data_IF_945173798690
#
_entry.id   IF_945173798690
#
_cell.length_a   1.000
_cell.length_b   1.000
_cell.length_c   1.000
_cell.angle_alpha   90.00
_cell.angle_beta   90.00
_cell.angle_gamma   90.00
#
_symmetry.space_group_name_H-M   'P 1'
#
loop_
_entity.id
_entity.type
_entity.pdbx_description
1 polymer ?
#
# COMPACT_ATOMS: atom_id res chain seq x y z
N UNK A 1 -18.02 -6.68 2.52
CA UNK A 1 -16.79 -7.87 2.62
C UNK A 1 -16.59 -8.44 1.10
N UNK A 2 -15.22 -8.07 0.42
CA UNK A 2 -15.45 -8.70 -0.77
C UNK A 2 -13.95 -9.27 -0.68
N UNK A 3 -13.48 -10.59 -1.04
CA UNK A 3 -12.15 -11.64 -0.84
C UNK A 3 -11.36 -11.06 -2.11
N UNK A 4 -10.11 -11.02 -1.32
CA UNK A 4 -9.06 -10.32 -2.69
C UNK A 4 -8.23 -12.20 -3.49
N UNK A 5 -9.19 -12.88 -2.08
CA UNK A 5 -8.60 -14.11 -3.42
C UNK A 5 -9.22 -14.81 -3.33
N UNK A 6 -9.49 -15.62 -4.91
CA UNK A 6 -10.42 -16.79 -4.57
C UNK A 6 -9.53 -18.14 -5.14
N UNK A 7 -9.90 -19.45 -4.95
CA UNK A 7 -9.02 -20.46 -4.83
C UNK A 7 -9.84 -21.32 -4.96
N UNK A 8 -10.01 -22.03 -6.19
CA UNK A 8 -10.82 -23.35 -6.55
C UNK A 8 -10.08 -24.64 -6.03
N UNK A 9 -11.30 -25.60 -4.72
CA UNK A 9 -10.37 -26.59 -4.42
C UNK A 9 -10.92 -27.91 -5.24
N UNK A 10 -10.35 -28.97 -5.58
CA UNK A 10 -11.05 -29.98 -5.93
C UNK A 10 -11.58 -31.01 -4.74
N UNK A 11 -11.04 -30.75 -3.50
CA UNK A 11 -11.74 -31.21 -2.63
C UNK A 11 -11.62 -30.62 -1.50
N UNK A 12 -12.68 -30.53 -0.68
CA UNK A 12 -12.57 -30.04 1.40
C UNK A 12 -11.17 -30.56 1.93
N UNK A 13 -10.40 -30.32 2.28
CA UNK A 13 -9.54 -31.09 3.38
C UNK A 13 -10.53 -30.86 5.04
N UNK A 14 -10.31 -32.15 4.81
CA UNK A 14 -11.08 -32.79 6.85
C UNK A 14 -10.35 -33.09 7.60
N UNK A 15 -10.75 -32.88 9.22
CA UNK A 15 -10.29 -33.59 10.46
C UNK A 15 -10.60 -35.22 9.92
N UNK A 16 -9.93 -36.18 10.72
CA UNK A 16 -10.74 -36.72 11.01
C UNK A 16 -11.75 -37.08 11.68
N UNK A 17 -12.20 -35.76 11.95
CA UNK A 17 -13.78 -36.18 12.96
C UNK A 17 -14.85 -35.59 11.78
N UNK A 18 -14.47 -35.31 10.23
CA UNK A 18 -15.00 -34.80 9.79
C UNK A 18 -15.59 -33.16 9.37
N UNK A 19 -14.72 -32.39 10.19
CA UNK A 19 -14.37 -30.94 10.04
C UNK A 19 -13.49 -30.35 9.27
N UNK A 20 -13.59 -29.14 8.49
CA UNK A 20 -13.36 -28.63 7.40
C UNK A 20 -11.94 -28.45 8.33
N UNK A 21 -10.36 -28.85 8.17
CA UNK A 21 -8.98 -28.51 8.47
C UNK A 21 -8.84 -27.12 8.03
N UNK A 22 -8.87 -26.09 9.11
CA UNK A 22 -8.46 -24.80 8.66
C UNK A 22 -6.80 -24.36 8.23
N UNK A 23 -6.19 -25.60 8.95
CA UNK A 23 -4.47 -25.26 9.19
C UNK A 23 -4.32 -25.65 7.42
N UNK A 24 -5.18 -27.04 6.79
CA UNK A 24 -4.32 -27.21 5.60
C UNK A 24 -4.95 -26.33 4.45
N UNK A 25 -6.04 -25.44 4.71
CA UNK A 25 -6.40 -24.91 4.10
C UNK A 25 -5.67 -23.57 3.65
N UNK A 26 -5.15 -23.39 4.75
CA UNK A 26 -4.07 -22.19 4.36
C UNK A 26 -3.02 -22.60 4.03
N UNK A 27 -2.35 -24.11 4.61
CA UNK A 27 -1.06 -24.56 3.50
C UNK A 27 -1.24 -24.92 2.17
N UNK A 28 -2.87 -24.83 1.58
CA UNK A 28 -2.72 -24.62 0.02
C UNK A 28 -2.70 -23.24 -0.51
N UNK A 29 -3.24 -22.53 0.38
CA UNK A 29 -3.16 -21.20 -0.40
C UNK A 29 -1.93 -20.64 -1.00
N UNK A 30 -1.85 -21.12 -1.68
CA UNK A 30 -0.65 -20.54 -3.01
C UNK A 30 -0.61 -19.11 -2.50
N UNK A 31 -0.02 -18.81 -1.91
CA UNK A 31 0.17 -16.67 -2.25
C UNK A 31 0.75 -16.53 -3.65
N UNK A 32 0.00 -16.10 -4.74
CA UNK A 32 0.80 -15.96 -5.84
C UNK A 32 2.05 -14.84 -5.31
N UNK A 33 3.30 -15.89 -5.53
CA UNK A 33 4.61 -15.54 -4.91
C UNK A 33 4.83 -14.17 -6.07
N UNK A 34 4.85 -12.96 -5.85
CA UNK A 34 4.77 -12.07 -6.24
C UNK A 34 5.84 -12.20 -7.95
N UNK A 35 5.71 -12.41 -8.97
CA UNK A 35 6.58 -12.00 -10.19
C UNK A 35 7.42 -11.07 -10.10
N UNK A 36 8.72 -11.04 -9.75
CA UNK A 36 9.37 -9.28 -9.92
C UNK A 36 9.48 -9.05 -11.15
N UNK A 37 8.37 -8.61 -11.69
CA UNK A 37 7.61 -7.91 -13.05
C UNK A 37 8.31 -6.96 -13.09
N UNK A 38 9.74 -7.20 -14.16
CA UNK A 38 9.73 -6.21 -15.17
C UNK A 38 9.95 -4.93 -15.07
N UNK A 39 9.24 -4.41 -14.37
CA UNK A 39 8.51 -2.85 -13.95
C UNK A 39 9.30 -1.87 -14.09
N UNK A 40 10.07 -2.41 -13.01
CA UNK A 40 11.45 -1.78 -12.38
C UNK A 40 12.11 -0.87 -13.29
N UNK A 41 12.56 -1.65 -14.37
CA UNK A 41 13.26 -0.99 -15.17
C UNK A 41 12.47 0.51 -16.35
N UNK A 42 11.00 0.37 -16.57
CA UNK A 42 10.41 1.51 -17.02
C UNK A 42 9.96 2.62 -16.34
N UNK A 43 10.32 2.76 -14.81
CA UNK A 43 9.62 3.57 -13.44
C UNK A 43 10.14 4.61 -13.62
N UNK A 44 8.93 5.53 -13.81
CA UNK A 44 9.67 7.01 -13.25
C UNK A 44 10.13 7.62 -12.14
N UNK A 45 10.29 8.58 -11.88
CA UNK A 45 11.42 9.15 -10.32
C UNK A 45 10.23 9.26 -9.93
N UNK A 46 8.81 9.78 -10.05
CA UNK A 46 8.04 10.20 -9.51
C UNK A 46 7.13 8.78 -8.80
N UNK A 47 7.31 7.49 -9.70
CA UNK A 47 6.84 6.20 -9.54
C UNK A 47 7.51 5.38 -8.55
N UNK A 48 8.64 5.73 -8.54
CA UNK A 48 9.88 4.62 -7.47
C UNK A 48 10.05 5.65 -6.41
N UNK A 49 9.53 6.63 -6.40
CA UNK A 49 9.68 7.91 -4.71
C UNK A 49 8.19 7.42 -4.25
N UNK A 50 7.18 7.19 -4.96
CA UNK A 50 5.96 6.56 -4.27
C UNK A 50 5.93 5.35 -3.80
N UNK A 51 6.74 4.90 -4.58
CA UNK A 51 6.59 3.17 -4.57
C UNK A 51 7.48 3.04 -2.73
N UNK A 52 8.77 3.62 -2.99
CA UNK A 52 9.50 3.59 -1.64
C UNK A 52 8.87 4.18 -0.31
N UNK A 53 7.80 5.15 -0.63
CA UNK A 53 7.15 5.83 0.60
C UNK A 53 6.12 5.13 1.02
N UNK A 54 5.64 4.31 0.07
CA UNK A 54 4.46 3.78 0.68
C UNK A 54 4.69 2.32 0.95
N UNK A 55 5.77 1.86 1.25
CA UNK A 55 6.67 0.68 1.33
C UNK A 55 6.60 0.95 3.16
N UNK A 56 6.97 2.16 2.94
CA UNK A 56 7.86 2.33 4.51
C UNK A 56 6.68 2.98 5.32
N UNK A 57 6.01 3.39 4.92
CA UNK A 57 5.11 4.29 5.67
C UNK A 57 4.28 3.60 6.13
N UNK A 58 3.73 2.18 5.41
CA UNK A 58 2.67 1.07 5.67
C UNK A 58 3.56 -0.25 5.95
N UNK A 59 4.44 -0.40 6.24
CA UNK A 59 5.53 -1.42 6.44
C UNK A 59 4.93 -2.57 5.42
N UNK A 60 4.47 -2.45 4.31
CA UNK A 60 4.04 -3.81 3.11
C UNK A 60 5.60 -3.69 2.25
N UNK A 61 5.04 -5.09 1.55
CA UNK A 61 5.87 -5.06 0.72
C UNK A 61 6.13 -4.14 -0.41
N UNK A 62 7.55 -3.53 -1.17
CA UNK A 62 7.38 -2.59 -2.08
C UNK A 62 6.26 -2.78 -2.98
N UNK A 63 5.09 -1.68 -3.32
CA UNK A 63 4.27 -1.99 -4.37
C UNK A 63 4.80 -2.26 -5.80
N UNK A 64 4.44 -3.09 -6.86
CA UNK A 64 4.35 -2.96 -8.26
C UNK A 64 3.58 -1.82 -8.61
N UNK A 65 4.40 -1.13 -10.24
CA UNK A 65 3.87 0.02 -10.29
C UNK A 65 2.13 -0.33 -11.11
N UNK A 66 1.62 -1.29 -10.89
CA UNK A 66 0.18 -1.85 -11.16
C UNK A 66 -0.13 -2.82 -10.47
N UNK A 67 0.84 -2.79 -9.21
CA UNK A 67 0.17 -3.10 -8.34
C UNK A 67 -1.27 -2.73 -7.14
N UNK A 68 -1.79 -3.20 -6.98
CA UNK A 68 -3.65 -2.88 -6.57
C UNK A 68 -3.20 -2.60 -5.15
N UNK A 69 -2.82 -1.46 -4.17
CA UNK A 69 -2.72 -1.23 -2.79
C UNK A 69 -3.51 -2.65 -1.82
N UNK A 70 -4.46 -2.90 -2.25
CA UNK A 70 -5.06 -3.59 -1.39
C UNK A 70 -4.32 -5.35 -1.03
N UNK A 71 -3.87 -5.46 -2.44
CA UNK A 71 -3.58 -6.52 -2.69
C UNK A 71 -2.23 -6.62 -2.62
N UNK A 72 -1.63 -5.67 -1.92
CA UNK A 72 -0.16 -5.48 -1.53
C UNK A 72 -0.55 -5.34 0.31
N UNK A 73 -1.73 -5.71 0.72
CA UNK A 73 -2.11 -5.42 2.34
C UNK A 73 -2.37 -4.48 2.94
N UNK A 74 -2.60 -3.21 2.02
CA UNK A 74 -3.17 -2.17 2.40
C UNK A 74 -4.58 -2.27 2.85
N UNK A 75 -5.42 -1.88 3.78
CA UNK A 75 -6.66 -1.35 3.80
C UNK A 75 -7.63 -0.04 3.81
N UNK A 76 -8.94 -0.43 3.88
CA UNK A 76 -9.23 0.65 3.85
C UNK A 76 -8.86 1.97 4.62
N UNK A 77 -8.80 1.89 6.16
CA UNK A 77 -7.89 2.71 6.96
C UNK A 77 -6.62 3.74 6.65
N UNK A 78 -6.13 2.12 5.65
CA UNK A 78 -4.68 2.93 5.62
C UNK A 78 -4.74 3.97 4.29
N UNK A 79 -5.85 3.48 3.17
CA UNK A 79 -5.71 4.39 2.12
C UNK A 79 -6.47 5.44 2.68
N UNK A 80 -7.03 5.90 3.82
CA UNK A 80 -7.89 7.24 4.14
C UNK A 80 -6.81 8.27 4.68
N UNK A 81 -5.38 7.08 5.41
CA UNK A 81 -4.34 7.71 5.91
C UNK A 81 -3.52 8.47 4.85
N UNK A 82 -3.11 7.10 3.98
CA UNK A 82 -2.42 7.95 2.57
C UNK A 82 -2.57 8.94 1.69
N UNK A 83 -4.29 9.07 1.71
CA UNK A 83 -4.94 10.32 1.24
C UNK A 83 -4.96 11.35 2.05
N UNK A 84 -4.88 11.34 3.11
CA UNK A 84 -3.83 12.16 3.73
C UNK A 84 -2.91 12.92 3.93
N UNK A 85 -1.76 12.42 3.59
CA UNK A 85 -0.58 11.93 3.54
C UNK A 85 -0.25 13.23 2.02
N UNK A 86 -1.28 12.13 1.31
CA UNK A 86 -1.10 12.91 -0.16
C UNK A 86 -1.37 14.18 -0.50
N UNK A 87 -2.61 14.62 0.36
CA UNK A 87 -2.92 16.01 0.55
C UNK A 87 -2.09 16.83 1.31
N UNK A 88 -1.27 16.45 2.10
CA UNK A 88 -0.77 17.37 2.74
C UNK A 88 0.68 17.85 1.77
N UNK A 89 1.21 16.53 1.42
CA UNK A 89 2.27 16.67 0.79
C UNK A 89 2.28 17.54 -1.00
N UNK A 90 1.08 17.43 -1.89
CA UNK A 90 0.48 18.06 -3.03
C UNK A 90 -0.34 18.77 -2.55
N UNK A 91 -0.79 20.03 -1.86
CA UNK A 91 -1.78 20.67 -1.34
C UNK A 91 -2.70 20.98 -2.80
N UNK A 92 -1.87 21.83 -3.76
CA UNK A 92 -2.57 21.75 -5.26
C UNK A 92 -3.19 21.11 -5.96
N UNK A 93 -3.41 19.75 -5.79
CA UNK A 93 -3.49 18.71 -6.63
C UNK A 93 -4.67 18.69 -6.74
N UNK A 94 -5.57 18.98 -5.24
CA UNK A 94 -7.02 18.68 -5.71
C UNK A 94 -7.08 17.45 -5.54
N UNK A 95 -6.19 16.53 -4.52
CA UNK A 95 -6.76 15.05 -4.49
C UNK A 95 -8.42 14.71 -4.27
N UNK A 96 -9.21 14.08 -4.45
CA UNK A 96 -10.36 13.73 -4.04
C UNK A 96 -10.14 11.94 -3.18
N UNK A 97 -10.66 11.37 -2.45
CA UNK A 97 -10.75 10.64 -1.80
C UNK A 97 -11.00 9.46 -2.87
N UNK A 98 -12.12 10.07 -3.73
CA UNK A 98 -12.93 9.10 -4.36
C UNK A 98 -11.87 8.34 -5.57
N UNK A 99 -11.19 9.30 -6.16
CA UNK A 99 -9.82 9.70 -7.09
C UNK A 99 -8.69 8.36 -6.58
N UNK A 100 -8.63 8.35 -5.07
CA UNK A 100 -7.92 7.36 -4.70
C UNK A 100 -7.99 6.35 -4.76
N UNK A 101 -9.72 5.76 -4.41
CA UNK A 101 -10.10 4.89 -4.73
C UNK A 101 -10.28 4.16 -6.11
N UNK A 102 -10.27 4.99 -6.74
CA UNK A 102 -10.21 4.55 -8.67
C UNK A 102 -9.03 4.00 -8.89
N UNK A 103 -7.97 4.57 -8.55
CA UNK A 103 -6.50 4.37 -8.49
C UNK A 103 -5.85 3.89 -8.05
N UNK A 104 -5.90 2.90 -7.45
CA UNK A 104 -5.55 1.87 -6.39
C UNK A 104 -3.82 1.49 -6.68
N UNK A 105 -3.23 1.71 -8.05
CA UNK A 105 -2.46 1.32 -8.12
C UNK A 105 -1.00 2.46 -8.05
N UNK A 106 0.59 2.21 -8.24
CA UNK A 106 0.92 3.73 -8.20
C UNK A 106 1.27 4.13 -9.76
N UNK A 107 0.97 3.72 -10.60
CA UNK A 107 0.95 4.29 -12.21
C UNK A 107 -0.24 4.89 -11.90
N UNK A 108 -1.30 4.27 -11.89
CA UNK A 108 -2.75 5.15 -11.76
C UNK A 108 -2.79 6.45 -11.09
N UNK A 109 -1.67 6.24 -10.09
CA UNK A 109 -1.62 7.67 -8.75
C UNK A 109 -0.75 8.34 -9.58
N UNK A 110 0.28 8.02 -9.95
CA UNK A 110 1.35 9.06 -10.81
C UNK A 110 1.17 9.51 -11.82
N UNK A 111 0.51 9.26 -13.04
CA UNK A 111 0.16 9.63 -13.96
C UNK A 111 -1.01 10.66 -13.46
N UNK A 112 -2.17 10.46 -12.19
CA UNK A 112 -2.89 11.51 -11.75
C UNK A 112 -2.25 12.62 -11.39
N UNK A 113 -1.33 12.25 -10.64
CA UNK A 113 -0.28 13.80 -10.12
C UNK A 113 0.05 14.56 -11.44
N UNK A 114 0.86 13.87 -12.45
CA UNK A 114 1.82 14.31 -13.44
C UNK A 114 0.44 15.33 -14.25
N UNK A 115 -0.19 14.21 -14.53
CA UNK A 115 -1.59 15.27 -15.22
C UNK A 115 -1.87 16.78 -14.36
N UNK A 116 -1.60 17.12 -13.13
CA UNK A 116 -1.97 17.97 -12.73
C UNK A 116 -0.95 18.92 -12.31
N UNK A 117 0.29 18.64 -12.96
CA UNK A 117 1.43 19.31 -13.08
C UNK A 117 2.13 19.32 -12.06
N UNK A 118 2.41 18.10 -11.39
CA UNK A 118 2.84 17.84 -10.12
C UNK A 118 4.05 16.54 -10.39
N UNK A 119 5.49 17.15 -10.16
CA UNK A 119 6.38 16.50 -10.48
C UNK A 119 7.24 16.18 -9.08
N UNK A 120 8.62 15.39 -9.32
CA UNK A 120 9.50 15.24 -8.28
C UNK A 120 10.02 16.07 -6.99
N UNK A 121 9.38 17.29 -6.98
CA UNK A 121 9.98 18.28 -6.60
C UNK A 121 9.19 18.25 -5.06
N UNK A 122 7.74 17.81 -5.24
CA UNK A 122 6.93 18.30 -4.48
C UNK A 122 6.95 16.59 -3.35
N UNK A 123 7.62 15.83 -3.21
CA UNK A 123 8.10 14.99 -2.41
C UNK A 123 9.20 15.32 -1.79
N UNK A 124 9.29 15.99 -0.49
CA UNK A 124 9.90 15.83 0.50
C UNK A 124 10.16 14.57 1.82
N UNK A 125 11.03 13.97 1.18
CA UNK A 125 11.67 12.83 2.00
C UNK A 125 11.52 12.61 3.58
N UNK A 126 11.52 13.86 3.92
CA UNK A 126 11.68 14.32 5.35
C UNK A 126 10.17 13.98 6.65
N UNK A 127 8.58 13.89 5.67
CA UNK A 127 7.80 13.46 6.50
C UNK A 127 7.61 12.55 7.56
N UNK A 128 8.51 10.80 6.96
CA UNK A 128 8.62 9.87 7.38
C UNK A 128 9.45 10.15 9.04
N UNK A 129 10.52 10.83 9.17
CA UNK A 129 11.16 11.12 9.99
C UNK A 129 10.83 12.38 11.10
N UNK A 130 10.12 12.93 10.48
CA UNK A 130 9.46 14.14 11.63
C UNK A 130 8.61 13.64 12.50
N UNK A 131 7.76 12.64 12.30
CA UNK A 131 6.51 12.47 12.95
C UNK A 131 7.13 11.19 14.15
N UNK A 132 7.98 9.97 13.89
CA UNK A 132 8.80 9.62 14.74
C UNK A 132 9.46 10.17 15.43
N UNK A 133 10.08 11.39 14.98
CA UNK A 133 10.68 12.36 16.23
C UNK A 133 9.82 12.96 17.27
N UNK A 134 9.01 13.19 16.40
CA UNK A 134 7.60 13.53 17.34
C UNK A 134 7.20 13.36 18.52
N UNK A 135 7.08 12.04 18.19
CA UNK A 135 6.58 11.08 19.01
C UNK A 135 7.09 10.64 20.26
N UNK A 136 8.23 10.18 20.28
CA UNK A 136 9.73 10.52 20.66
C UNK A 136 9.97 11.91 21.96
N UNK A 137 9.55 12.70 21.48
CA UNK A 137 10.03 13.81 22.03
C UNK A 137 8.72 14.23 23.21
N UNK A 138 7.65 13.36 23.04
CA UNK A 138 6.22 13.87 23.51
C UNK A 138 6.42 12.68 24.92
N UNK A 139 7.55 11.54 24.76
CA UNK A 139 7.12 10.61 26.26
C UNK A 139 8.26 11.12 26.87
N UNK A 140 9.42 12.04 26.75
CA UNK A 140 10.48 12.36 27.77
C UNK A 140 10.08 13.74 28.40
N UNK A 141 9.08 14.62 28.12
CA UNK A 141 8.35 15.39 29.05
C UNK A 141 7.78 14.92 30.32
N UNK A 142 7.23 14.17 30.38
CA UNK A 142 6.17 13.11 31.60
C UNK A 142 6.77 12.95 32.69
N UNK A 143 7.94 13.03 32.83
CA UNK A 143 9.31 13.00 34.38
C UNK A 143 10.18 13.41 34.45
N UNK A 144 9.65 14.89 34.96
CA UNK A 144 10.14 15.81 36.00
C UNK A 144 9.11 16.91 36.40
#
# INVERSE_FOLDING_TARGET
>A
MIPVFWFSLTCWPLTPNGKVDARALTQLAVYPTRSDSTDAQHSTPLQRQLATWIAQTFHVASPGLQDNFFDVGLNSLDIVTLFRHLQQRFPTANLTLTELFEHTCIDALARRLAWRGHDMTDIPLSSVEARVAQRLQRRTLRTR
#
